data_IF_581115978494
#
_entry.id   IF_581115978494
#
_cell.length_a   1.000
_cell.length_b   1.000
_cell.length_c   1.000
_cell.angle_alpha   90.00
_cell.angle_beta   90.00
_cell.angle_gamma   90.00
#
_symmetry.space_group_name_H-M   'P 1'
#
loop_
_entity.id
_entity.type
_entity.pdbx_description
1 polymer ?
#
# COMPACT_ATOMS: atom_id res chain seq x y z
N UNK A 1 11.17 13.57 50.81
CA UNK A 1 11.11 12.20 49.38
C UNK A 1 10.00 12.82 48.34
N UNK A 2 9.24 13.89 48.98
CA UNK A 2 7.96 14.01 48.56
C UNK A 2 8.03 15.03 46.85
N UNK A 3 8.83 15.71 47.11
CA UNK A 3 9.57 17.16 46.09
C UNK A 3 10.22 15.87 44.83
N UNK A 4 10.85 15.47 45.11
CA UNK A 4 11.51 14.56 43.83
C UNK A 4 10.34 13.45 42.87
N UNK A 5 9.68 13.32 43.61
CA UNK A 5 8.01 12.41 42.77
C UNK A 5 6.85 13.46 42.03
N UNK A 6 6.79 14.49 42.80
CA UNK A 6 6.01 15.91 42.19
C UNK A 6 6.32 16.37 41.17
N UNK A 7 8.00 16.74 40.99
CA UNK A 7 8.81 17.23 40.09
C UNK A 7 8.68 16.19 38.70
N UNK A 8 8.76 14.82 39.18
CA UNK A 8 8.49 14.16 38.10
C UNK A 8 6.95 13.76 37.36
N UNK A 9 6.06 13.98 38.19
CA UNK A 9 4.37 13.85 37.59
C UNK A 9 4.64 15.30 36.80
N UNK A 10 4.58 16.62 37.16
CA UNK A 10 4.65 17.67 36.73
C UNK A 10 5.37 17.37 35.49
N UNK A 11 6.87 17.05 35.61
CA UNK A 11 7.52 16.80 33.35
C UNK A 11 6.89 16.17 32.98
N UNK A 12 6.09 15.06 33.61
CA UNK A 12 5.22 13.82 32.99
C UNK A 12 3.71 14.20 31.91
N UNK A 13 3.58 15.59 33.26
CA UNK A 13 2.00 16.28 32.46
C UNK A 13 2.37 16.82 31.56
N UNK A 14 3.13 17.40 31.94
CA UNK A 14 3.83 18.52 30.77
C UNK A 14 4.49 18.26 29.18
N UNK A 15 4.90 16.75 29.32
CA UNK A 15 5.17 15.79 28.19
C UNK A 15 4.15 15.78 27.49
N UNK A 16 3.02 15.24 28.46
CA UNK A 16 1.61 14.77 27.71
C UNK A 16 0.60 15.70 26.95
N UNK A 17 0.48 17.31 27.99
CA UNK A 17 0.18 18.04 26.93
C UNK A 17 0.79 18.72 26.14
N UNK A 18 2.41 18.95 26.05
CA UNK A 18 2.72 19.00 24.63
C UNK A 18 2.85 18.10 23.70
N UNK A 19 3.03 16.49 23.95
CA UNK A 19 2.10 16.04 22.92
C UNK A 19 1.18 15.89 22.71
N UNK A 20 0.11 16.03 23.08
CA UNK A 20 -1.11 16.40 22.57
C UNK A 20 -1.21 17.71 22.39
N UNK A 21 -0.22 18.73 22.30
CA UNK A 21 -0.62 19.79 21.54
C UNK A 21 0.34 19.67 20.05
N UNK A 22 1.29 19.17 20.07
CA UNK A 22 2.08 19.17 18.91
C UNK A 22 0.97 18.06 18.31
N UNK A 23 0.29 16.85 18.50
CA UNK A 23 -0.95 16.14 18.04
C UNK A 23 -1.88 17.46 17.49
N UNK A 24 -2.35 18.26 17.98
CA UNK A 24 -3.57 18.83 17.50
C UNK A 24 -3.41 19.46 16.36
N UNK A 25 -1.73 20.07 15.90
CA UNK A 25 -1.21 20.53 14.74
C UNK A 25 -1.35 19.79 13.55
N UNK A 26 -1.56 18.40 13.83
CA UNK A 26 -1.79 17.51 12.31
C UNK A 26 -3.28 17.61 12.07
N UNK A 27 -3.58 19.34 11.74
CA UNK A 27 -4.95 19.86 11.46
C UNK A 27 -5.44 18.90 10.08
N UNK A 28 -6.59 18.71 9.80
CA UNK A 28 -7.15 18.62 8.55
C UNK A 28 -6.31 19.62 7.11
N UNK A 29 -6.46 20.82 7.39
CA UNK A 29 -5.91 21.39 6.47
C UNK A 29 -4.36 21.19 6.51
N UNK A 30 -3.82 20.44 7.15
CA UNK A 30 -2.04 20.40 6.79
C UNK A 30 -2.23 19.07 6.08
N UNK A 31 -3.28 18.10 6.37
CA UNK A 31 -3.31 16.98 5.93
C UNK A 31 -4.00 17.22 4.46
N UNK A 32 -4.31 17.97 4.30
CA UNK A 32 -4.97 18.42 2.85
C UNK A 32 -4.07 18.88 1.84
N UNK A 33 -3.06 19.86 2.87
CA UNK A 33 -2.21 20.52 2.47
C UNK A 33 -0.84 19.92 1.95
N UNK A 34 -0.54 18.61 2.22
CA UNK A 34 0.35 17.33 1.78
C UNK A 34 -0.42 16.87 1.01
N UNK A 35 -1.39 16.77 0.57
CA UNK A 35 -2.11 15.83 -0.36
C UNK A 35 -1.87 17.03 -1.53
N UNK A 36 -2.41 17.97 -1.53
CA UNK A 36 -2.46 18.73 -2.99
C UNK A 36 -0.76 18.99 -3.50
N UNK A 37 0.15 19.31 -2.31
CA UNK A 37 1.40 19.29 -2.93
C UNK A 37 2.19 18.08 -3.02
N UNK A 38 1.35 16.87 -2.71
CA UNK A 38 2.14 15.57 -3.30
C UNK A 38 0.97 15.11 -4.37
N UNK A 39 -0.05 15.41 -4.63
CA UNK A 39 -0.68 15.48 -6.00
C UNK A 39 -0.46 15.95 -7.16
N UNK A 40 -0.13 17.75 -6.92
CA UNK A 40 1.03 18.24 -7.91
C UNK A 40 2.21 17.63 -8.35
N UNK A 41 2.85 17.28 -6.93
CA UNK A 41 4.22 16.84 -7.56
C UNK A 41 4.38 15.29 -8.19
N UNK A 42 3.04 14.22 -8.27
CA UNK A 42 2.92 13.43 -8.88
C UNK A 42 2.30 13.65 -10.13
N UNK A 43 1.67 14.60 -10.16
CA UNK A 43 0.53 14.70 -11.77
C UNK A 43 1.52 15.93 -13.01
N UNK A 44 2.21 16.41 -11.84
CA UNK A 44 2.93 17.28 -12.95
C UNK A 44 4.10 16.29 -14.02
N UNK A 45 4.35 16.68 -15.07
CA UNK A 45 4.88 16.34 -16.76
C UNK A 45 3.87 14.91 -17.23
N UNK A 46 3.31 14.80 -16.37
CA UNK A 46 2.08 13.51 -16.82
C UNK A 46 1.62 13.36 -18.28
N UNK A 47 0.81 14.87 -18.92
CA UNK A 47 0.51 15.07 -20.08
C UNK A 47 1.95 14.89 -21.16
N UNK A 48 3.61 15.18 -20.74
CA UNK A 48 4.53 14.75 -21.10
C UNK A 48 4.53 13.53 -21.69
N UNK A 49 4.01 12.30 -20.91
CA UNK A 49 4.59 10.85 -20.43
C UNK A 49 3.35 10.16 -21.88
N UNK A 50 4.10 9.49 -23.13
CA UNK A 50 2.84 9.04 -23.68
C UNK A 50 2.57 7.63 -23.14
N UNK A 51 1.41 7.01 -23.07
CA UNK A 51 0.94 5.72 -22.89
C UNK A 51 2.02 4.42 -23.24
N UNK A 52 2.51 3.91 -22.44
CA UNK A 52 3.67 3.07 -22.99
C UNK A 52 2.99 1.47 -23.31
N UNK A 53 3.19 0.44 -24.39
CA UNK A 53 3.11 -0.83 -24.68
C UNK A 53 3.70 -1.82 -24.01
N UNK A 54 3.49 -3.00 -23.34
CA UNK A 54 1.88 -3.33 -23.64
C UNK A 54 1.50 -3.09 -22.26
N UNK A 55 1.79 -3.07 -21.19
CA UNK A 55 0.72 -3.22 -20.04
C UNK A 55 0.11 -1.63 -19.60
N UNK A 56 0.38 -0.68 -19.82
CA UNK A 56 0.04 0.81 -19.71
C UNK A 56 -1.84 0.89 -20.64
N UNK A 57 -0.87 0.58 -21.98
CA UNK A 57 -2.21 0.76 -23.41
C UNK A 57 -2.77 -0.38 -22.96
N UNK A 58 -3.12 -1.73 -22.29
CA UNK A 58 -4.22 -2.49 -21.54
C UNK A 58 -5.32 -2.33 -20.85
N UNK A 59 -4.31 -1.39 -19.84
CA UNK A 59 -5.54 -0.61 -19.05
C UNK A 59 -6.00 0.32 -19.11
N UNK A 60 -5.61 1.34 -19.95
CA UNK A 60 -6.01 2.40 -20.40
C UNK A 60 -6.88 2.10 -21.54
N UNK A 61 -6.91 1.19 -22.94
CA UNK A 61 -7.68 0.65 -23.49
C UNK A 61 -9.40 0.02 -22.68
N UNK A 62 -8.83 -0.80 -22.02
CA UNK A 62 -9.63 -1.40 -21.00
C UNK A 62 -10.52 -0.29 -20.29
N UNK A 63 -9.91 0.64 -19.62
CA UNK A 63 -10.83 1.46 -18.96
C UNK A 63 -11.50 2.23 -19.75
N UNK A 64 -11.31 2.54 -21.07
CA UNK A 64 -11.76 3.51 -22.22
C UNK A 64 -12.88 2.66 -22.86
N UNK A 65 -12.57 1.08 -22.89
CA UNK A 65 -13.72 0.59 -23.37
C UNK A 65 -15.08 0.43 -22.09
N UNK A 66 -14.61 0.12 -21.14
CA UNK A 66 -16.06 0.93 -19.88
C UNK A 66 -16.76 1.65 -20.00
N UNK A 67 -15.83 2.86 -20.17
CA UNK A 67 -16.59 3.76 -20.20
C UNK A 67 -17.47 4.11 -21.85
N UNK A 68 -16.86 3.92 -23.18
CA UNK A 68 -18.21 3.87 -23.99
C UNK A 68 -19.24 2.44 -23.78
N UNK A 69 -18.59 1.54 -23.75
CA UNK A 69 -19.65 0.65 -23.52
C UNK A 69 -20.74 0.37 -22.31
N UNK A 70 -20.60 1.56 -21.44
CA UNK A 70 -21.38 1.49 -19.92
C UNK A 70 -20.94 0.36 -19.16
N UNK A 71 -20.41 -0.49 -19.82
CA UNK A 71 -20.12 -1.79 -19.00
C UNK A 71 -19.24 -1.36 -17.95
N UNK A 72 -19.25 -1.40 -16.58
CA UNK A 72 -18.18 -0.89 -15.71
C UNK A 72 -18.14 -2.05 -14.84
N UNK A 73 -18.41 -2.99 -14.63
CA UNK A 73 -18.59 -4.34 -13.98
C UNK A 73 -17.33 -5.46 -14.67
N UNK A 74 -17.68 -5.71 -15.53
CA UNK A 74 -17.00 -6.37 -16.45
C UNK A 74 -15.56 -6.36 -17.36
N UNK A 75 -14.48 -6.08 -17.61
CA UNK A 75 -13.46 -5.51 -17.82
C UNK A 75 -13.70 -6.24 -19.35
N UNK A 76 -13.14 -5.23 -20.49
CA UNK A 76 -13.11 -5.69 -22.18
C UNK A 76 -11.83 -5.28 -22.66
N UNK A 77 -11.31 -5.85 -23.57
CA UNK A 77 -10.32 -5.12 -24.29
C UNK A 77 -10.49 -5.98 -25.63
N UNK A 78 -10.23 -4.87 -27.00
CA UNK A 78 -10.73 -5.40 -28.16
C UNK A 78 -12.25 -6.15 -28.32
N UNK A 79 -12.87 -5.97 -27.64
CA UNK A 79 -14.46 -6.11 -27.44
C UNK A 79 -14.41 -7.56 -26.82
N UNK A 80 -13.43 -8.31 -26.37
CA UNK A 80 -13.30 -9.49 -25.29
C UNK A 80 -13.09 -9.45 -24.04
N UNK A 81 -13.74 -9.91 -23.28
CA UNK A 81 -13.70 -9.94 -21.81
C UNK A 81 -12.26 -10.36 -21.32
N UNK A 82 -11.77 -9.41 -20.47
CA UNK A 82 -10.29 -9.56 -20.21
C UNK A 82 -10.66 -9.24 -18.54
N UNK A 83 -9.54 -10.22 -18.22
CA UNK A 83 -9.66 -10.98 -16.70
C UNK A 83 -8.05 -10.87 -16.01
N UNK A 84 -7.30 -10.21 -16.15
CA UNK A 84 -5.88 -9.88 -15.92
C UNK A 84 -5.96 -9.24 -14.98
N UNK A 85 -7.04 -8.12 -14.18
CA UNK A 85 -6.75 -7.39 -13.01
C UNK A 85 -8.17 -7.59 -12.74
N UNK A 86 -8.45 -6.79 -11.13
CA UNK A 86 -9.88 -7.01 -10.49
C UNK A 86 -10.04 -5.06 -11.42
N UNK A 87 -11.18 -4.72 -10.80
CA UNK A 87 -11.87 -3.93 -11.48
C UNK A 87 -11.90 -2.21 -10.58
N UNK A 88 -10.57 -2.47 -9.78
CA UNK A 88 -10.97 -0.81 -8.93
C UNK A 88 -9.34 -0.03 -9.77
N UNK A 89 -8.38 -0.36 -10.70
CA UNK A 89 -7.73 0.05 -11.44
C UNK A 89 -8.93 0.78 -12.80
N UNK A 90 -9.72 0.05 -13.22
CA UNK A 90 -10.03 0.02 -14.11
C UNK A 90 -11.35 1.22 -14.08
N UNK A 91 -11.99 0.89 -12.44
CA UNK A 91 -12.61 2.66 -12.10
C UNK A 91 -12.68 3.36 -11.81
N UNK A 92 -11.24 4.19 -11.43
CA UNK A 92 -10.41 4.91 -11.17
C UNK A 92 -9.96 5.61 -12.49
N UNK A 93 -9.75 5.22 -13.20
CA UNK A 93 -9.47 5.54 -15.11
C UNK A 93 -10.55 5.92 -15.59
N UNK A 94 -11.81 4.99 -15.14
CA UNK A 94 -13.00 5.43 -15.84
C UNK A 94 -13.21 6.81 -15.36
N UNK A 95 -13.56 6.74 -14.35
CA UNK A 95 -13.67 7.73 -13.87
C UNK A 95 -12.94 8.94 -14.16
N UNK A 96 -11.80 8.92 -14.13
CA UNK A 96 -10.82 9.84 -14.68
C UNK A 96 -11.30 10.15 -16.29
N UNK A 97 -11.32 9.63 -16.92
CA UNK A 97 -11.85 9.47 -18.68
C UNK A 97 -13.11 10.51 -18.82
N UNK A 98 -13.84 10.05 -17.46
CA UNK A 98 -15.10 10.73 -17.63
C UNK A 98 -15.64 12.26 -17.09
N UNK A 99 -14.41 12.31 -16.60
CA UNK A 99 -13.93 13.75 -15.81
C UNK A 99 -13.27 14.82 -16.80
N UNK A 100 -12.07 14.39 -17.55
CA UNK A 100 -11.21 15.09 -18.27
C UNK A 100 -10.56 14.57 -19.65
N UNK A 101 -11.64 13.53 -20.06
CA UNK A 101 -11.44 12.64 -21.61
C UNK A 101 -10.31 12.20 -21.77
N UNK A 102 -10.43 10.67 -22.78
CA UNK A 102 -9.23 10.12 -22.89
C UNK A 102 -7.97 10.63 -23.38
N UNK A 103 -7.20 11.17 -22.38
CA UNK A 103 -5.71 11.98 -22.59
C UNK A 103 -4.69 11.42 -21.66
N UNK A 104 -3.46 11.05 -21.94
CA UNK A 104 -2.92 11.10 -21.24
C UNK A 104 -2.15 11.25 -19.60
N UNK A 105 -2.83 12.43 -19.36
CA UNK A 105 -2.78 13.27 -18.13
C UNK A 105 -4.00 12.51 -17.43
N UNK A 106 -5.35 11.57 -18.20
CA UNK A 106 -6.15 11.18 -17.61
C UNK A 106 -6.16 10.01 -17.40
N UNK A 107 -5.36 9.48 -18.02
CA UNK A 107 -5.07 8.10 -17.69
C UNK A 107 -3.93 7.70 -16.81
N UNK A 108 -2.94 8.59 -16.38
CA UNK A 108 -1.65 8.79 -15.23
C UNK A 108 -2.55 9.37 -13.96
N UNK A 109 -3.67 10.50 -13.94
CA UNK A 109 -4.06 10.96 -12.69
C UNK A 109 -4.38 9.71 -11.69
N UNK A 110 -5.26 8.88 -11.84
CA UNK A 110 -5.51 7.31 -10.50
C UNK A 110 -4.30 7.36 -9.81
N UNK A 111 -3.46 7.10 -10.71
CA UNK A 111 -1.74 6.50 -9.91
C UNK A 111 -1.18 7.81 -9.35
N UNK A 112 -1.48 9.05 -9.58
CA UNK A 112 -1.01 10.16 -9.01
C UNK A 112 -1.46 10.51 -7.45
N UNK A 113 -3.31 9.97 -7.92
CA UNK A 113 -4.14 10.80 -6.69
C UNK A 113 -3.94 9.61 -5.66
N UNK A 114 -3.62 8.49 -6.20
CA UNK A 114 -2.94 6.87 -5.21
C UNK A 114 -1.65 7.30 -4.52
N UNK A 115 -0.69 7.63 -5.20
CA UNK A 115 0.54 8.28 -4.44
C UNK A 115 0.04 9.44 -3.08
N UNK A 116 0.06 10.50 -3.93
CA UNK A 116 -0.70 11.54 -3.06
C UNK A 116 -1.07 10.98 -1.57
N UNK A 117 -2.73 10.35 -1.48
CA UNK A 117 -3.27 9.74 -0.42
C UNK A 117 -2.21 9.08 0.05
N UNK A 118 -1.25 8.02 -0.15
CA UNK A 118 -0.57 6.89 0.36
C UNK A 118 0.43 7.64 1.24
N UNK A 119 1.00 8.99 1.03
CA UNK A 119 1.86 10.22 1.18
C UNK A 119 1.13 10.49 2.68
N UNK A 120 0.03 10.93 2.38
CA UNK A 120 -0.50 11.35 3.30
C UNK A 120 -1.19 11.01 4.41
N UNK A 121 -1.91 9.57 4.11
CA UNK A 121 -2.04 8.95 5.03
C UNK A 121 -1.22 7.66 5.92
N UNK A 122 0.63 7.80 5.23
CA UNK A 122 1.63 7.63 5.99
C UNK A 122 2.07 8.80 6.53
N UNK A 123 2.39 9.98 6.74
CA UNK A 123 2.25 11.01 7.34
C UNK A 123 1.05 11.20 8.90
N UNK A 124 0.15 11.01 8.37
CA UNK A 124 -1.13 10.64 9.43
C UNK A 124 -0.82 9.87 10.42
N UNK A 125 -0.57 8.33 9.86
CA UNK A 125 -0.31 7.56 10.48
C UNK A 125 0.97 6.89 11.45
N UNK A 126 2.16 7.97 11.15
CA UNK A 126 3.80 7.87 11.49
C UNK A 126 3.09 9.11 12.90
N UNK A 127 2.73 9.98 12.34
CA UNK A 127 2.38 10.84 13.56
C UNK A 127 1.55 10.70 14.95
N UNK A 128 0.68 9.78 14.19
CA UNK A 128 -0.22 9.05 15.54
C UNK A 128 0.28 8.25 15.88
N UNK A 129 1.08 7.58 15.08
CA UNK A 129 1.98 5.86 16.06
C UNK A 129 3.36 7.43 16.80
N UNK A 130 4.04 7.78 16.42
CA UNK A 130 5.48 8.21 17.15
C UNK A 130 5.11 9.69 17.46
N UNK A 131 4.06 10.00 17.95
CA UNK A 131 3.95 11.34 18.34
C UNK A 131 4.87 12.66 18.34
N UNK A 132 5.49 12.30 16.68
CA UNK A 132 6.45 13.02 16.03
C UNK A 132 6.20 13.69 14.77
N UNK A 133 5.90 14.70 14.73
CA UNK A 133 5.44 15.18 13.25
C UNK A 133 6.36 15.81 12.23
N UNK A 134 7.74 16.00 12.83
CA UNK A 134 9.34 16.07 12.45
C UNK A 134 9.05 14.87 11.71
N UNK A 135 9.23 13.21 12.86
CA UNK A 135 9.44 12.31 11.61
C UNK A 135 8.57 11.60 10.71
N UNK A 136 7.16 11.90 11.04
CA UNK A 136 6.35 12.12 9.97
C UNK A 136 6.16 12.30 8.70
N UNK A 137 6.62 13.88 8.62
CA UNK A 137 6.75 14.38 7.33
C UNK A 137 7.89 14.14 6.28
N UNK A 138 9.08 13.74 7.35
CA UNK A 138 10.28 13.02 7.11
C UNK A 138 10.04 11.78 6.13
N UNK A 139 9.07 11.04 6.98
CA UNK A 139 8.70 10.05 6.80
C UNK A 139 7.98 9.98 4.89
N UNK A 140 7.26 10.88 5.16
CA UNK A 140 6.58 11.07 3.53
C UNK A 140 7.61 12.01 2.75
N UNK A 141 8.12 12.79 2.95
CA UNK A 141 9.09 13.72 1.71
C UNK A 141 10.48 12.42 1.05
N UNK A 142 10.51 11.55 1.81
CA UNK A 142 11.58 10.24 1.73
C UNK A 142 10.73 9.41 0.68
N UNK A 143 9.65 9.07 1.11
CA UNK A 143 8.49 8.31 0.36
C UNK A 143 8.22 8.93 -0.93
N UNK A 144 7.45 9.76 -0.96
CA UNK A 144 7.47 10.74 -2.41
C UNK A 144 8.71 11.10 -3.31
N UNK A 145 9.94 11.10 -2.49
CA UNK A 145 11.46 11.06 -3.23
C UNK A 145 11.83 9.89 -4.00
N UNK A 146 11.31 8.63 -3.60
CA UNK A 146 12.10 7.63 -3.55
C UNK A 146 11.76 7.09 -5.21
N UNK A 147 12.49 6.27 -5.71
CA UNK A 147 12.47 6.26 -7.48
C UNK A 147 11.86 5.61 -7.54
N UNK A 148 11.48 4.74 -6.88
CA UNK A 148 10.43 3.51 -7.45
C UNK A 148 9.13 3.98 -6.95
N UNK A 149 8.77 4.84 -6.10
CA UNK A 149 7.77 5.22 -5.57
C UNK A 149 7.03 6.60 -6.14
N UNK A 150 8.24 7.25 -6.86
CA UNK A 150 7.83 8.12 -8.25
C UNK A 150 7.55 7.65 -9.40
N UNK A 151 8.33 6.40 -9.60
CA UNK A 151 7.65 5.90 -10.73
C UNK A 151 6.46 5.26 -10.96
N UNK A 152 5.91 4.70 -9.68
CA UNK A 152 4.99 4.31 -9.91
C UNK A 152 3.80 4.67 -9.50
N UNK A 153 4.36 6.17 -8.97
CA UNK A 153 2.84 7.23 -8.63
C UNK A 153 2.54 7.89 -10.27
N UNK A 154 3.66 7.37 -11.11
CA UNK A 154 2.94 8.44 -12.87
C UNK A 154 2.95 6.88 -13.27
N UNK A 155 2.87 5.93 -13.11
CA UNK A 155 2.77 5.02 -13.95
C UNK A 155 1.21 4.20 -13.91
N UNK A 156 0.89 3.37 -15.23
CA UNK A 156 -0.84 3.47 -15.19
C UNK A 156 -0.37 2.04 -14.32
N UNK A 157 -0.31 1.41 -13.89
CA UNK A 157 -0.69 -0.04 -13.01
C UNK A 157 -1.20 0.08 -11.81
N UNK A 158 -1.81 -1.31 -11.17
CA UNK A 158 -2.19 -1.40 -10.01
C UNK A 158 -1.43 -1.26 -8.57
N UNK A 159 0.01 -0.76 -8.79
CA UNK A 159 1.30 -0.92 -8.37
C UNK A 159 0.62 0.53 -6.67
N UNK A 160 0.46 1.65 -7.73
CA UNK A 160 0.17 2.40 -6.87
C UNK A 160 -1.42 2.49 -5.87
N UNK A 161 -1.99 1.57 -6.60
CA UNK A 161 -3.55 1.71 -5.40
C UNK A 161 -2.81 0.27 -4.68
N UNK A 162 -2.32 -0.72 -4.94
CA UNK A 162 -2.75 -1.41 -3.81
C UNK A 162 -1.35 -1.05 -2.61
N UNK A 163 -0.47 -0.04 -3.09
CA UNK A 163 0.26 0.59 -2.19
C UNK A 163 -0.96 1.29 -0.76
N UNK A 164 -1.36 2.04 -1.90
CA UNK A 164 -2.54 2.96 -0.84
C UNK A 164 -3.76 2.25 0.04
N UNK A 165 -3.88 1.10 -0.06
CA UNK A 165 -4.98 0.38 0.62
C UNK A 165 -3.79 -0.44 1.62
N UNK A 166 -2.69 -0.87 1.05
CA UNK A 166 -1.60 -1.87 2.09
C UNK A 166 -0.71 -1.01 3.54
N UNK A 167 -0.97 0.22 3.01
CA UNK A 167 -0.27 1.42 4.07
C UNK A 167 -1.50 1.04 5.48
N UNK A 168 -2.42 1.33 4.57
CA UNK A 168 -3.77 1.43 6.10
C UNK A 168 -4.00 -0.07 6.31
N UNK A 169 -4.21 -0.82 5.66
CA UNK A 169 -3.75 -2.23 6.56
C UNK A 169 -3.01 -2.95 7.39
N UNK A 170 -1.87 -2.38 7.03
CA UNK A 170 -0.65 -2.99 7.79
C UNK A 170 -0.79 -1.65 8.95
N UNK A 171 -0.88 0.02 9.10
CA UNK A 171 -0.49 0.64 10.30
C UNK A 171 -1.77 0.68 11.19
N UNK A 172 -3.40 0.49 10.51
CA UNK A 172 -4.49 0.36 11.35
C UNK A 172 -4.03 -0.83 12.17
N UNK A 173 -3.65 -2.26 11.39
CA UNK A 173 -3.78 -3.21 11.99
C UNK A 173 -2.70 -3.41 13.40
N UNK A 174 -1.53 -2.73 13.05
CA UNK A 174 -0.42 -2.65 14.38
C UNK A 174 -1.45 -1.96 15.19
N UNK A 175 -1.77 -0.43 14.86
CA UNK A 175 -2.87 0.31 16.19
C UNK A 175 -3.85 -0.64 16.43
N UNK A 176 -4.38 -1.01 15.93
CA UNK A 176 -5.59 -2.63 16.32
C UNK A 176 -5.32 -3.59 17.28
N UNK A 177 -4.04 -3.85 17.00
CA UNK A 177 -3.68 -4.64 18.00
C UNK A 177 -2.83 -3.90 19.26
N UNK A 178 -1.96 -3.41 18.55
CA UNK A 178 -1.21 -2.61 20.52
C UNK A 178 -2.09 -2.34 20.97
N UNK A 179 -3.38 -1.11 20.42
CA UNK A 179 -4.39 -0.26 21.61
C UNK A 179 -5.47 -1.75 21.83
N UNK A 180 -5.63 -2.56 21.11
CA UNK A 180 -6.57 -3.49 21.39
C UNK A 180 -8.26 -2.04 20.97
N UNK A 181 -7.90 -1.66 19.53
CA UNK A 181 -8.75 -0.97 19.33
C UNK A 181 -9.62 -1.14 18.11
N UNK A 182 -10.87 -2.15 17.97
CA UNK A 182 -11.60 -2.78 17.20
C UNK A 182 -11.67 -1.95 15.82
N UNK A 183 -11.93 -0.53 16.39
CA UNK A 183 -12.47 0.17 14.93
C UNK A 183 -10.70 0.14 13.85
N UNK A 184 -9.82 0.48 14.28
CA UNK A 184 -8.89 0.21 13.32
C UNK A 184 -8.38 -1.04 13.03
N UNK A 185 -8.96 -2.53 13.58
CA UNK A 185 -8.75 -3.20 13.18
C UNK A 185 -10.00 -3.87 12.02
N UNK A 186 -11.22 -2.97 11.51
CA UNK A 186 -12.25 -3.09 11.21
C UNK A 186 -11.47 -1.86 9.70
N UNK A 187 -11.03 -0.43 10.13
CA UNK A 187 -10.01 -0.24 8.60
C UNK A 187 -9.27 -0.88 8.12
N UNK A 188 -8.38 -1.60 9.26
CA UNK A 188 -7.37 -2.63 8.47
C UNK A 188 -8.18 -3.71 7.06
N UNK A 189 -8.69 -4.85 7.77
CA UNK A 189 -10.05 -5.54 7.02
C UNK A 189 -10.61 -4.45 5.61
N UNK A 190 -11.26 -3.98 5.80
CA UNK A 190 -11.64 -2.82 5.08
C UNK A 190 -10.46 -2.46 3.44
N UNK A 191 -9.53 -1.85 3.90
CA UNK A 191 -8.17 -1.40 3.18
C UNK A 191 -7.82 -3.30 2.95
N UNK A 192 -7.93 -3.80 3.25
CA UNK A 192 -7.07 -4.80 2.42
C UNK A 192 -8.14 -6.05 1.45
N UNK A 193 -9.80 -5.28 1.81
CA UNK A 193 -10.67 -5.55 0.64
C UNK A 193 -10.58 -5.23 -0.65
N UNK A 194 -10.09 -3.52 -0.36
CA UNK A 194 -9.87 -2.85 -0.96
C UNK A 194 -8.61 -2.96 -1.99
N UNK A 195 -7.28 -3.86 -1.40
CA UNK A 195 -6.74 -4.07 -2.01
C UNK A 195 -6.46 -5.30 -2.85
N UNK A 196 -7.48 -5.96 -1.98
CA UNK A 196 -7.77 -6.91 -3.18
C UNK A 196 -8.08 -6.90 -4.45
N UNK A 197 -9.48 -5.74 -4.53
CA UNK A 197 -9.55 -4.81 -5.50
C UNK A 197 -9.02 -4.95 -6.80
N UNK A 198 -8.05 -4.06 -5.95
CA UNK A 198 -6.49 -3.45 -6.80
C UNK A 198 -5.85 -4.41 -7.39
N UNK A 199 -5.26 -5.75 -6.88
CA UNK A 199 -4.30 -6.21 -7.88
C UNK A 199 -4.69 -7.73 -7.13
N UNK A 200 -5.85 -8.13 -6.81
CA UNK A 200 -6.28 -9.52 -6.41
C UNK A 200 -5.62 -10.16 -5.28
N UNK A 201 -5.55 -11.43 -4.66
CA UNK A 201 -4.95 -12.00 -3.61
C UNK A 201 -4.16 -11.50 -2.66
N UNK A 202 -3.32 -10.87 -3.68
CA UNK A 202 -2.10 -10.30 -2.83
C UNK A 202 -1.94 -9.40 -1.96
N UNK A 203 -3.60 -8.67 -1.77
CA UNK A 203 -3.88 -7.54 -0.64
C UNK A 203 -4.75 -8.15 0.45
N UNK A 204 -4.27 -9.26 0.62
CA UNK A 204 -4.91 -10.07 2.23
C UNK A 204 -3.62 -11.24 2.22
N UNK A 205 -3.04 -11.63 1.15
CA UNK A 205 -2.00 -12.57 1.65
C UNK A 205 -0.61 -11.97 1.98
N UNK A 206 -0.18 -11.14 1.48
CA UNK A 206 1.04 -10.15 1.95
C UNK A 206 0.93 -9.82 3.52
N UNK A 207 0.05 -8.90 3.17
CA UNK A 207 -0.51 -7.98 4.89
C UNK A 207 -0.84 -9.02 5.83
N UNK A 208 -1.33 -10.34 5.58
CA UNK A 208 -1.78 -11.02 6.49
C UNK A 208 -0.71 -12.07 6.54
N UNK A 209 0.09 -12.17 6.20
CA UNK A 209 1.75 -12.82 6.26
C UNK A 209 2.66 -11.98 7.16
N UNK A 210 3.01 -10.76 6.95
CA UNK A 210 3.25 -9.84 7.83
C UNK A 210 3.08 -9.92 8.97
N UNK A 211 1.30 -9.91 9.12
CA UNK A 211 1.37 -9.09 10.40
C UNK A 211 1.23 -10.63 11.43
N UNK A 212 1.17 -11.86 10.79
CA UNK A 212 1.22 -13.36 11.50
C UNK A 212 2.45 -13.72 11.83
N UNK A 213 3.63 -13.17 11.02
CA UNK A 213 5.45 -13.46 11.49
C UNK A 213 5.64 -12.28 12.73
N UNK A 214 5.14 -11.38 12.51
CA UNK A 214 5.21 -10.00 13.71
C UNK A 214 4.64 -10.33 14.84
N UNK A 215 3.29 -11.16 14.57
CA UNK A 215 2.87 -11.62 15.88
C UNK A 215 3.04 -13.02 16.59
N UNK A 216 3.97 -13.98 16.06
CA UNK A 216 4.44 -14.71 16.18
C UNK A 216 5.95 -14.32 17.02
N UNK A 217 6.65 -13.49 16.37
CA UNK A 217 8.26 -13.01 16.54
C UNK A 217 7.93 -12.02 18.15
N UNK A 218 6.53 -11.76 18.36
CA UNK A 218 6.65 -10.91 19.65
C UNK A 218 5.91 -11.97 20.76
N UNK A 219 5.95 -13.00 20.39
CA UNK A 219 4.94 -14.43 21.31
C UNK A 219 4.25 -14.19 22.42
N UNK A 220 3.23 -13.22 21.77
CA UNK A 220 2.24 -12.67 22.89
C UNK A 220 0.58 -13.63 22.09
N UNK A 221 0.23 -14.40 22.84
CA UNK A 221 -1.05 -15.75 22.41
C UNK A 221 -2.06 -14.40 22.36
N UNK A 222 -2.64 -13.54 23.06
CA UNK A 222 -3.47 -12.21 22.98
C UNK A 222 -3.07 -11.41 21.68
N UNK A 223 -2.11 -11.21 21.37
CA UNK A 223 -2.01 -10.74 19.91
C UNK A 223 -2.35 -11.28 18.75
N UNK A 224 -1.94 -12.61 18.36
CA UNK A 224 -2.46 -13.66 17.74
C UNK A 224 -4.16 -13.61 18.17
N UNK A 225 -4.68 -14.12 18.94
CA UNK A 225 -6.01 -14.02 18.96
C UNK A 225 -7.05 -12.64 18.11
N UNK A 226 -6.51 -11.55 18.88
CA UNK A 226 -6.81 -9.97 18.62
C UNK A 226 -7.31 -10.32 16.99
N UNK A 227 -6.13 -10.69 15.86
CA UNK A 227 -5.71 -10.48 14.36
C UNK A 227 -6.93 -11.02 13.67
N UNK A 228 -8.13 -12.04 14.66
CA UNK A 228 -9.06 -11.90 13.80
C UNK A 228 -10.48 -11.32 14.14
N UNK A 229 -10.78 -10.49 14.81
CA UNK A 229 -11.99 -9.94 14.98
C UNK A 229 -13.19 -10.21 14.47
N UNK A 230 -14.12 -11.13 14.37
CA UNK A 230 -15.01 -11.43 13.18
C UNK A 230 -16.01 -10.12 12.36
N UNK A 231 -16.10 -8.91 12.85
CA UNK A 231 -16.31 -7.76 12.32
C UNK A 231 -15.58 -7.43 11.60
N UNK A 232 -14.09 -7.14 11.22
CA UNK A 232 -13.00 -7.30 10.56
C UNK A 232 -13.22 -7.97 9.16
N UNK A 233 -13.90 -9.63 9.53
CA UNK A 233 -13.62 -10.32 8.44
C UNK A 233 -14.92 -10.25 7.72
N UNK A 234 -16.12 -10.00 8.45
CA UNK A 234 -17.23 -9.42 7.52
C UNK A 234 -17.09 -8.45 6.68
N UNK A 235 -16.23 -7.21 7.48
CA UNK A 235 -16.04 -6.33 6.52
C UNK A 235 -15.72 -6.07 5.58
N UNK A 236 -14.18 -7.02 5.57
CA UNK A 236 -13.04 -7.54 4.36
C UNK A 236 -14.17 -8.25 3.44
N UNK A 237 -14.99 -9.66 3.76
CA UNK A 237 -16.19 -10.02 2.59
C UNK A 237 -17.14 -9.06 2.29
N UNK A 238 -17.66 -8.36 2.77
CA UNK A 238 -18.06 -7.33 2.42
C UNK A 238 -17.76 -6.17 1.21
N UNK A 239 -16.57 -6.14 1.55
CA UNK A 239 -15.86 -5.35 0.68
C UNK A 239 -15.32 -6.00 -0.88
N UNK A 240 -15.01 -6.86 -0.76
CA UNK A 240 -14.14 -7.54 -1.62
C UNK A 240 -14.68 -8.72 -2.13
N UNK A 241 -15.81 -9.43 -2.29
CA UNK A 241 -16.07 -10.58 -2.67
C UNK A 241 -17.38 -10.18 -3.17
N UNK A 242 -18.43 -9.19 -3.30
CA UNK A 242 -19.65 -8.43 -4.21
C UNK A 242 -19.06 -9.13 -5.96
N UNK A 243 -17.77 -7.86 -6.09
CA UNK A 243 -17.66 -7.77 -7.09
C UNK A 243 -16.89 -9.28 -7.95
N UNK A 244 -16.17 -10.24 -6.99
CA UNK A 244 -15.79 -11.38 -7.87
C UNK A 244 -16.91 -12.26 -7.86
N UNK A 245 -17.89 -12.37 -6.98
CA UNK A 245 -19.25 -13.16 -6.69
C UNK A 245 -20.30 -12.45 -8.46
N UNK A 246 -20.20 -11.60 -8.40
CA UNK A 246 -20.79 -11.22 -9.96
C UNK A 246 -20.08 -11.59 -10.69
N UNK A 247 -18.76 -11.23 -11.08
CA UNK A 247 -17.82 -11.97 -12.62
C UNK A 247 -18.13 -13.44 -12.86
N UNK A 248 -18.16 -13.93 -11.01
CA UNK A 248 -18.00 -15.37 -11.12
C UNK A 248 -19.57 -15.97 -11.75
N UNK A 249 -20.84 -15.60 -10.92
CA UNK A 249 -21.83 -15.31 -11.65
C UNK A 249 -22.36 -15.78 -12.90
N UNK A 250 -21.88 -14.23 -13.68
CA UNK A 250 -21.79 -13.84 -15.22
C UNK A 250 -21.03 -14.61 -15.99
N UNK A 251 -20.05 -14.90 -15.83
CA UNK A 251 -18.73 -15.11 -16.85
C UNK A 251 -18.18 -16.99 -16.09
N UNK A 252 -18.95 -17.45 -14.99
CA UNK A 252 -18.65 -18.57 -14.36
C UNK A 252 -16.72 -19.54 -14.72
N UNK A 253 -16.67 -20.22 -15.14
CA UNK A 253 -15.47 -20.99 -15.01
C UNK A 253 -14.26 -20.06 -15.91
N UNK A 254 -14.43 -19.39 -16.99
CA UNK A 254 -13.54 -18.78 -17.92
C UNK A 254 -13.22 -17.80 -17.22
N UNK A 255 -13.79 -16.72 -16.02
CA UNK A 255 -13.22 -16.02 -15.14
C UNK A 255 -12.21 -16.92 -14.23
N UNK A 256 -12.43 -17.93 -13.42
CA UNK A 256 -11.84 -18.35 -12.57
C UNK A 256 -10.60 -18.90 -12.99
N UNK A 257 -10.35 -19.33 -14.09
CA UNK A 257 -9.47 -20.18 -14.63
C UNK A 257 -8.34 -19.21 -15.26
N UNK A 258 -8.84 -18.17 -15.68
CA UNK A 258 -7.91 -16.73 -16.01
C UNK A 258 -7.48 -16.01 -14.86
N UNK A 259 -8.63 -15.60 -14.06
CA UNK A 259 -7.78 -14.57 -13.30
C UNK A 259 -7.26 -15.35 -12.22
N UNK A 260 -7.47 -16.47 -11.26
CA UNK A 260 -7.30 -17.17 -10.68
C UNK A 260 -6.11 -17.87 -10.75
N UNK A 261 -6.67 -18.69 -11.87
CA UNK A 261 -5.13 -19.78 -12.86
C UNK A 261 -4.16 -19.26 -12.76
N UNK A 262 -4.21 -18.67 -14.29
CA UNK A 262 -3.43 -17.86 -14.80
C UNK A 262 -2.69 -16.52 -14.39
N UNK A 263 -3.21 -15.82 -14.01
CA UNK A 263 -2.56 -14.32 -13.53
C UNK A 263 -2.50 -14.54 -12.10
N UNK A 264 -2.99 -15.44 -11.56
CA UNK A 264 -2.45 -15.23 -10.11
C UNK A 264 -1.49 -16.71 -9.89
N UNK A 265 -2.47 -18.45 -9.93
CA UNK A 265 -1.06 -19.41 -9.24
C UNK A 265 -0.40 -19.22 -10.59
N UNK A 266 -0.36 -19.54 -11.54
CA UNK A 266 1.16 -19.83 -12.48
C UNK A 266 1.85 -19.12 -12.46
N UNK A 267 1.51 -17.52 -12.53
CA UNK A 267 2.89 -16.31 -12.25
C UNK A 267 3.17 -16.80 -11.05
N UNK A 268 2.70 -17.32 -9.92
CA UNK A 268 3.19 -17.69 -8.65
C UNK A 268 4.68 -18.55 -8.54
N UNK A 269 3.71 -19.67 -9.31
CA UNK A 269 4.33 -21.13 -9.87
C UNK A 269 5.31 -21.20 -11.05
N UNK A 270 5.34 -20.86 -12.18
CA UNK A 270 6.04 -20.39 -13.69
C UNK A 270 6.54 -19.51 -13.41
N UNK A 271 7.70 -18.67 -13.71
CA UNK A 271 8.51 -17.68 -14.78
C UNK A 271 8.01 -17.63 -15.89
N UNK A 272 7.19 -16.18 -15.50
CA UNK A 272 7.47 -15.51 -17.35
C UNK A 272 8.71 -14.87 -18.29
N UNK A 273 9.29 -14.76 -17.24
CA UNK A 273 10.82 -14.09 -17.44
C UNK A 273 11.81 -14.99 -16.77
N UNK A 274 11.80 -16.13 -17.00
CA UNK A 274 12.85 -17.16 -16.56
C UNK A 274 14.29 -16.73 -16.12
N UNK A 275 14.50 -15.71 -16.95
CA UNK A 275 16.43 -14.70 -16.87
C UNK A 275 16.28 -14.38 -15.79
N UNK A 276 15.19 -13.91 -15.36
CA UNK A 276 15.19 -12.68 -14.01
C UNK A 276 14.52 -13.49 -12.36
N UNK A 277 14.31 -15.00 -12.73
CA UNK A 277 14.10 -15.45 -11.62
C UNK A 277 15.25 -16.05 -10.51
N UNK A 278 16.03 -15.23 -10.08
CA UNK A 278 17.00 -15.21 -9.17
C UNK A 278 16.32 -15.31 -8.01
N UNK A 279 17.09 -15.64 -7.09
CA UNK A 279 16.81 -15.57 -5.38
C UNK A 279 17.00 -14.02 -5.32
N UNK A 280 18.29 -13.11 -5.35
CA UNK A 280 18.68 -11.92 -4.99
C UNK A 280 18.61 -11.03 -5.73
N UNK A 281 17.27 -11.05 -6.85
CA UNK A 281 16.94 -9.90 -8.18
C UNK A 281 16.28 -8.80 -7.06
N UNK A 282 15.35 -9.12 -5.68
CA UNK A 282 15.33 -8.13 -5.22
C UNK A 282 16.22 -7.50 -4.21
N UNK A 283 16.61 -7.95 -4.00
CA UNK A 283 18.09 -7.73 -3.06
C UNK A 283 18.98 -6.77 -3.19
N UNK A 284 19.25 -7.12 -4.93
CA UNK A 284 19.80 -5.74 -6.01
C UNK A 284 19.17 -4.65 -6.30
N UNK A 285 17.76 -4.94 -6.03
CA UNK A 285 16.63 -4.26 -6.99
C UNK A 285 16.81 -2.74 -5.65
N UNK A 286 16.33 -3.51 -4.16
CA UNK A 286 16.07 -2.43 -3.38
C UNK A 286 16.88 -1.36 -2.98
N UNK A 287 18.36 -1.51 -3.38
CA UNK A 287 19.11 -0.72 -3.05
C UNK A 287 18.73 0.85 -4.77
N UNK A 288 18.39 0.64 -5.58
CA UNK A 288 17.81 1.45 -6.08
C UNK A 288 16.82 2.22 -6.56
N UNK A 289 15.73 1.13 -5.88
CA UNK A 289 14.43 1.14 -5.64
C UNK A 289 13.96 2.46 -4.06
N UNK A 290 15.52 2.63 -3.50
CA UNK A 290 15.24 3.56 -2.23
C UNK A 290 16.05 5.38 -2.92
N UNK A 291 16.39 5.06 -3.86
CA UNK A 291 17.36 6.23 -4.39
C UNK A 291 16.81 7.17 -3.72
N UNK A 292 16.78 8.40 -3.45
CA UNK A 292 18.57 9.08 -2.74
C UNK A 292 18.62 8.74 -1.47
N UNK A 293 18.01 7.97 -1.03
CA UNK A 293 17.83 7.61 0.72
C UNK A 293 18.39 6.18 0.78
N UNK A 294 18.79 5.58 -0.10
CA UNK A 294 19.55 4.08 0.34
C UNK A 294 20.67 4.04 1.59
N UNK A 295 21.13 4.97 1.29
CA UNK A 295 22.54 5.11 2.53
C UNK A 295 21.86 5.44 4.09
N UNK A 296 20.65 5.88 3.84
CA UNK A 296 19.88 6.17 5.43
C UNK A 296 19.09 5.23 6.13
N UNK A 297 18.85 4.01 4.47
CA UNK A 297 18.35 3.08 5.06
C UNK A 297 19.05 2.36 5.39
N UNK A 298 20.68 1.59 5.19
CA UNK A 298 21.39 0.71 5.60
C UNK A 298 22.24 1.60 7.03
N UNK A 299 22.48 2.88 7.73
CA UNK A 299 22.62 3.57 8.13
C UNK A 299 21.25 3.09 9.43
N UNK A 300 20.04 3.43 9.55
CA UNK A 300 19.45 3.02 10.10
C UNK A 300 18.94 1.74 10.94
N UNK A 301 18.94 0.90 9.84
CA UNK A 301 19.30 -0.76 10.31
C UNK A 301 19.88 -1.11 11.31
N UNK A 302 21.25 -0.56 10.74
CA UNK A 302 22.68 -1.22 12.10
C UNK A 302 22.35 -0.40 13.17
N UNK A 303 21.85 1.01 13.28
CA UNK A 303 21.49 1.66 14.36
C UNK A 303 20.32 0.80 15.53
N UNK A 304 19.27 0.68 14.51
CA UNK A 304 18.12 0.42 15.23
C UNK A 304 18.12 -1.45 15.62
N UNK A 305 19.36 -1.99 15.25
CA UNK A 305 19.35 -3.29 15.68
C UNK A 305 19.75 -3.60 16.91
N UNK A 306 19.77 -2.60 17.68
CA UNK A 306 20.14 -2.55 19.17
C UNK A 306 18.94 -1.78 19.88
N UNK A 307 17.72 -1.29 19.77
CA UNK A 307 16.82 -0.70 20.00
C UNK A 307 15.19 -1.51 20.45
N UNK A 308 15.23 -2.35 19.33
CA UNK A 308 14.35 -3.86 19.56
C UNK A 308 12.69 -3.37 20.25
N UNK A 309 12.57 -1.78 19.44
CA UNK A 309 11.27 -1.55 19.68
C UNK A 309 10.22 -2.48 19.23
N UNK A 310 8.84 -2.89 19.51
CA UNK A 310 7.52 -3.28 18.65
C UNK A 310 7.06 -2.82 17.42
N UNK A 311 7.52 -1.47 17.07
CA UNK A 311 7.31 -1.04 16.06
C UNK A 311 8.55 -1.23 14.96
N UNK A 312 9.74 -1.12 15.53
CA UNK A 312 10.94 -1.29 14.77
C UNK A 312 10.93 -2.75 14.42
N UNK A 313 10.08 -3.89 15.04
CA UNK A 313 10.35 -5.01 14.94
C UNK A 313 9.13 -5.70 13.58
N UNK A 314 7.92 -4.63 14.06
CA UNK A 314 6.65 -4.74 12.94
C UNK A 314 7.24 -4.12 11.35
N UNK A 315 8.17 -3.19 11.34
CA UNK A 315 8.17 -2.58 9.98
C UNK A 315 9.64 -3.57 9.54
N UNK A 316 10.43 -3.87 10.26
CA UNK A 316 11.75 -5.05 10.18
C UNK A 316 11.00 -6.07 9.13
N UNK A 317 9.57 -6.95 9.67
CA UNK A 317 8.95 -8.03 8.87
C UNK A 317 8.16 -7.19 7.93
N UNK A 318 7.59 -6.16 7.74
CA UNK A 318 7.32 -5.46 6.61
C UNK A 318 8.01 -5.62 5.71
N UNK A 319 9.64 -4.61 5.59
CA UNK A 319 10.40 -4.68 4.49
C UNK A 319 10.93 -6.29 4.10
N UNK A 320 11.67 -6.78 4.96
CA UNK A 320 12.21 -8.55 4.63
C UNK A 320 11.29 -8.94 4.31
N UNK A 321 9.82 -8.95 5.27
CA UNK A 321 9.06 -10.30 4.97
C UNK A 321 7.97 -9.78 3.62
N UNK A 322 7.95 -8.63 2.58
CA UNK A 322 7.83 -8.30 1.33
C UNK A 322 9.24 -9.31 0.27
N UNK A 323 9.65 -8.56 0.79
CA UNK A 323 10.91 -8.99 -0.09
C UNK A 323 11.22 -10.78 -0.18
N UNK A 324 10.96 -11.54 1.03
CA UNK A 324 11.10 -12.72 0.83
C UNK A 324 9.60 -13.19 0.46
N UNK A 325 8.64 -12.38 0.48
CA UNK A 325 7.25 -12.85 -0.46
C UNK A 325 7.68 -13.13 -2.10
N UNK A 326 7.79 -12.00 -1.80
CA UNK A 326 7.66 -11.63 -4.08
C UNK A 326 9.33 -12.59 -4.00
N UNK A 327 10.29 -12.73 -3.39
CA UNK A 327 11.28 -13.58 -3.88
C UNK A 327 11.07 -15.32 -4.07
N UNK A 328 10.10 -15.52 -3.08
CA UNK A 328 9.45 -16.83 -2.89
C UNK A 328 8.59 -17.10 -4.32
N UNK A 329 7.61 -16.13 -5.45
CA UNK A 329 7.35 -15.95 -6.40
C UNK A 329 8.20 -15.70 -7.64
N UNK A 330 7.68 -17.25 -8.70
CA UNK A 330 8.57 -17.26 -9.63
C UNK A 330 8.53 -16.05 -11.03
N UNK A 331 7.51 -15.55 -11.13
CA UNK A 331 7.70 -14.40 -12.19
C UNK A 331 7.97 -12.84 -10.71
N UNK A 332 9.10 -12.47 -11.85
CA UNK A 332 9.10 -10.84 -11.23
C UNK A 332 9.36 -9.71 -11.65
N UNK A 333 8.87 -8.82 -11.07
CA UNK A 333 8.75 -7.80 -11.51
C UNK A 333 9.52 -6.15 -10.76
N UNK A 334 10.09 -5.73 -11.48
CA UNK A 334 10.90 -4.56 -11.13
C UNK A 334 10.20 -3.83 -10.01
N UNK A 335 8.73 -4.08 -10.02
CA UNK A 335 7.81 -2.86 -9.09
C UNK A 335 7.90 -3.71 -7.72
N UNK A 336 8.04 -4.39 -7.67
CA UNK A 336 7.47 -5.11 -6.45
C UNK A 336 7.83 -4.99 -5.22
N UNK A 337 9.28 -4.18 -5.22
CA UNK A 337 10.05 -3.81 -4.08
C UNK A 337 9.43 -2.66 -3.45
N UNK A 338 8.03 -2.18 -4.50
CA UNK A 338 7.91 -0.58 -4.19
C UNK A 338 7.17 -1.21 -2.37
N UNK A 339 6.23 -1.90 -2.08
CA UNK A 339 5.85 -2.02 -1.03
C UNK A 339 6.65 -2.25 0.78
N UNK A 340 8.03 -2.52 -0.09
CA UNK A 340 9.12 -2.48 1.17
C UNK A 340 9.81 -1.59 0.89
N UNK A 341 10.02 -0.40 -0.15
CA UNK A 341 10.08 0.52 0.34
C UNK A 341 9.40 2.07 1.55
N UNK A 342 8.10 1.70 1.60
CA UNK A 342 7.57 2.41 2.40
C UNK A 342 7.91 2.42 3.79
N UNK A 343 8.35 0.93 4.31
CA UNK A 343 8.88 1.12 5.15
C UNK A 343 10.08 1.68 5.79
N UNK A 344 11.32 1.81 4.68
CA UNK A 344 12.82 2.36 4.84
C UNK A 344 12.55 4.05 5.57
N UNK A 345 11.69 4.58 5.37
CA UNK A 345 11.27 5.54 6.03
C UNK A 345 10.47 6.62 7.02
N UNK A 346 10.21 5.43 7.77
CA UNK A 346 9.99 5.47 9.01
C UNK A 346 10.42 5.18 10.27
N UNK A 347 11.73 4.81 9.89
CA UNK A 347 12.86 5.35 10.88
C UNK A 347 13.95 6.34 10.74
#
# INVERSE_FOLDING_TARGET
MSTKKQKRERLQKAREETAKREFKYTTAQTLIGIFALALMFFAWGSHLLPVTDPVESNYALTAKEMVLSGNWLSPQIYGHFWFDKPAMVYWLMSISYSLFGFTDFASRLPAAFCGAATITLLVWYICRITKNNVVAVWSGIMLATSLEFWIISHAIITDSMLMLFTVPTLLSAYIGLMENNRRHMVIAYFSSGLACLSKGPVGLVLPGMILLIWCGLMRNKKLFLRLFPWQGILIFFITALPWYAFMYAIHGDPFVREFLGLHNIVRATSSEHPGDNHFYYYFLLLPFSLLPWTGLFFYEIKKQWKEKTSFYLFLMVWCFGTLLFYTLMATKYVTYTYIAVSYTHLT
#
